data_IF_410201340249
#
_entry.id   IF_410201340249
#
_cell.length_a   1.000
_cell.length_b   1.000
_cell.length_c   1.000
_cell.angle_alpha   90.00
_cell.angle_beta   90.00
_cell.angle_gamma   90.00
#
_symmetry.space_group_name_H-M   'P 1'
#
loop_
_entity.id
_entity.type
_entity.pdbx_description
1 polymer ?
#
# COMPACT_ATOMS: atom_id res chain seq x y z
N UNK A 1 10.67 15.89 6.14
CA UNK A 1 9.49 16.38 5.76
C UNK A 1 8.19 15.66 5.85
N UNK A 2 7.26 15.94 6.08
CA UNK A 2 6.09 15.21 5.97
C UNK A 2 5.38 14.67 5.69
N UNK A 3 6.10 13.89 4.45
CA UNK A 3 4.82 13.20 3.60
C UNK A 3 6.18 12.09 3.70
N UNK A 4 6.88 11.82 4.36
CA UNK A 4 7.97 10.30 4.70
C UNK A 4 7.01 10.15 6.10
N UNK A 5 7.21 11.14 6.83
CA UNK A 5 6.72 10.55 8.60
C UNK A 5 5.61 10.54 8.29
N UNK A 6 4.37 10.47 6.89
CA UNK A 6 2.94 10.20 7.08
C UNK A 6 2.88 8.80 6.41
N UNK A 7 3.73 8.90 5.48
CA UNK A 7 4.00 7.60 4.44
C UNK A 7 4.49 6.33 4.83
N UNK A 8 5.41 6.36 5.67
CA UNK A 8 6.65 5.48 5.45
C UNK A 8 7.02 4.99 7.24
N UNK A 9 5.91 5.94 8.18
CA UNK A 9 6.17 5.86 9.67
C UNK A 9 4.76 5.68 10.20
N UNK A 10 3.81 5.69 9.58
CA UNK A 10 2.47 6.17 10.41
C UNK A 10 1.41 4.60 10.10
N UNK A 11 1.22 3.65 10.76
CA UNK A 11 0.49 2.95 10.56
C UNK A 11 -1.31 3.58 10.46
N UNK A 12 -2.40 2.65 9.08
CA UNK A 12 -3.37 3.20 9.69
C UNK A 12 -4.43 2.02 9.52
N UNK A 13 -5.12 2.27 10.61
CA UNK A 13 -6.47 1.01 10.83
C UNK A 13 -7.30 0.95 9.69
N UNK A 14 -7.46 1.99 8.78
CA UNK A 14 -7.89 1.69 7.76
C UNK A 14 -7.58 0.74 6.66
N UNK A 15 -6.14 0.64 6.89
CA UNK A 15 -5.29 -0.37 6.11
C UNK A 15 -4.80 -1.34 6.58
N UNK A 16 -5.61 -1.78 7.46
CA UNK A 16 -5.18 -3.17 8.49
C UNK A 16 -4.30 -3.31 9.26
N UNK A 17 -3.42 -1.36 9.68
CA UNK A 17 -2.12 -1.70 10.56
C UNK A 17 -1.54 -1.53 9.38
N UNK A 18 -1.33 -1.31 8.18
CA UNK A 18 -0.31 -0.81 7.73
C UNK A 18 -0.18 0.85 7.41
N UNK A 19 1.15 1.60 6.85
CA UNK A 19 1.35 2.06 6.32
C UNK A 19 1.66 2.47 4.74
N UNK A 20 0.75 3.30 4.48
CA UNK A 20 0.40 3.79 3.14
C UNK A 20 1.62 3.49 2.60
N UNK A 21 2.86 3.78 2.52
CA UNK A 21 3.67 2.80 1.52
C UNK A 21 3.29 1.46 1.44
N UNK A 22 3.28 0.67 2.69
CA UNK A 22 3.06 -0.59 3.16
C UNK A 22 1.97 -1.03 2.17
N UNK A 23 1.07 -0.42 1.98
CA UNK A 23 -0.21 -0.50 1.35
C UNK A 23 -0.16 -0.41 -0.54
N UNK A 24 0.40 0.48 -0.56
CA UNK A 24 0.87 0.39 -1.91
C UNK A 24 1.72 -0.67 -2.42
N UNK A 25 2.78 -0.73 -1.79
CA UNK A 25 3.54 -2.33 -2.43
C UNK A 25 2.58 -3.31 -2.39
N UNK A 26 1.58 -3.47 -1.47
CA UNK A 26 0.82 -4.60 -1.65
C UNK A 26 -0.15 -4.17 -3.15
N UNK A 27 -0.65 -3.15 -3.00
CA UNK A 27 -1.76 -3.10 -4.43
C UNK A 27 -0.75 -3.53 -5.65
N UNK A 28 0.67 -3.22 -5.54
CA UNK A 28 1.45 -3.40 -6.71
C UNK A 28 1.54 -4.77 -6.81
N UNK A 29 2.01 -5.41 -5.63
CA UNK A 29 2.02 -7.26 -6.25
C UNK A 29 0.44 -7.67 -6.63
N UNK A 30 0.03 -7.51 -5.63
CA UNK A 30 -1.83 -8.05 -6.29
C UNK A 30 -2.28 -7.41 -7.68
N UNK A 31 -2.26 -6.13 -8.16
CA UNK A 31 -2.20 -6.03 -9.77
C UNK A 31 -1.49 -6.81 -10.87
N UNK A 32 -0.45 -7.08 -10.36
CA UNK A 32 0.38 -8.32 -11.24
C UNK A 32 -0.33 -9.65 -11.41
N UNK A 33 -1.30 -9.95 -10.70
CA UNK A 33 -2.81 -10.88 -10.88
C UNK A 33 -3.70 -10.20 -11.74
N UNK A 34 -3.42 -9.28 -12.47
CA UNK A 34 -4.63 -9.07 -14.01
C UNK A 34 -4.29 -10.51 -15.01
N UNK A 35 -5.44 -11.45 -14.67
CA UNK A 35 -5.51 -12.54 -15.38
C UNK A 35 -5.80 -11.52 -16.94
N UNK A 36 -5.51 -11.88 -18.46
CA UNK A 36 -5.79 -10.92 -19.46
C UNK A 36 -6.86 -11.49 -19.89
N UNK A 37 -6.94 -13.14 -19.53
CA UNK A 37 -7.80 -13.56 -20.25
C UNK A 37 -9.25 -13.30 -20.02
N UNK A 38 -9.75 -13.08 -20.90
CA UNK A 38 -11.41 -13.15 -21.36
C UNK A 38 -12.61 -12.04 -21.22
#
# INVERSE_FOLDING_TARGET
TWRREYNEKRPKKALGGLTPTAYARQLAMKTDTVNPGL
#
